data_IF_996832328423
#
_entry.id   IF_996832328423
#
_cell.length_a   1.000
_cell.length_b   1.000
_cell.length_c   1.000
_cell.angle_alpha   90.00
_cell.angle_beta   90.00
_cell.angle_gamma   90.00
#
_symmetry.space_group_name_H-M   'P 1'
#
loop_
_entity.id
_entity.type
_entity.pdbx_description
1 polymer ?
#
# COMPACT_ATOMS: atom_id res chain seq x y z
N UNK A 1 7.58 -18.31 5.70
CA UNK A 1 6.69 -17.31 5.18
C UNK A 1 5.63 -18.12 4.46
N UNK A 2 4.43 -17.89 4.63
CA UNK A 2 3.15 -18.42 3.95
C UNK A 2 3.31 -18.59 2.40
N UNK A 3 3.07 -19.25 1.20
CA UNK A 3 2.98 -18.69 -0.24
C UNK A 3 2.02 -18.01 -0.10
N UNK A 4 0.83 -17.82 0.83
CA UNK A 4 0.22 -16.63 0.70
C UNK A 4 0.54 -15.70 0.59
N UNK A 5 1.84 -15.34 1.77
CA UNK A 5 1.85 -13.84 1.78
C UNK A 5 2.78 -13.44 0.91
N UNK A 6 4.01 -14.29 0.26
CA UNK A 6 4.38 -13.99 -1.20
C UNK A 6 3.55 -13.84 -2.15
N UNK A 7 2.61 -14.41 -2.51
CA UNK A 7 1.73 -14.35 -3.68
C UNK A 7 0.68 -13.10 -3.29
N UNK A 8 0.66 -12.78 -2.22
CA UNK A 8 0.31 -11.28 -2.40
C UNK A 8 1.50 -9.97 -2.45
N UNK A 9 2.30 -10.03 -1.73
CA UNK A 9 3.47 -9.25 -1.76
C UNK A 9 3.60 -8.86 -3.46
N UNK A 10 4.09 -9.69 -4.41
CA UNK A 10 4.47 -10.15 -5.76
C UNK A 10 3.73 -9.22 -6.71
N UNK A 11 2.56 -9.17 -6.70
CA UNK A 11 1.21 -8.31 -7.48
C UNK A 11 1.83 -6.75 -7.60
N UNK A 12 1.87 -6.75 -5.84
CA UNK A 12 1.77 -5.27 -5.49
C UNK A 12 3.03 -4.82 -5.63
N UNK A 13 4.20 -5.06 -5.56
CA UNK A 13 5.71 -5.22 -5.85
C UNK A 13 5.82 -4.79 -7.32
N UNK A 14 5.23 -5.87 -8.48
CA UNK A 14 5.17 -5.39 -9.89
C UNK A 14 4.58 -4.54 -10.34
N UNK A 15 3.09 -3.86 -9.54
CA UNK A 15 2.52 -2.86 -10.06
C UNK A 15 3.19 -1.65 -9.69
N UNK A 16 4.32 -1.61 -8.61
CA UNK A 16 4.64 -0.71 -8.04
C UNK A 16 5.76 -0.09 -8.89
N UNK A 17 6.73 -1.28 -9.33
CA UNK A 17 7.82 -1.65 -10.96
C UNK A 17 7.52 -0.51 -11.36
N UNK A 18 6.27 -1.17 -11.84
CA UNK A 18 5.82 -0.75 -13.59
C UNK A 18 5.25 0.67 -13.61
N UNK A 19 4.61 0.65 -13.04
CA UNK A 19 3.93 2.20 -12.76
C UNK A 19 4.78 3.40 -12.49
N UNK A 20 5.64 3.37 -11.28
CA UNK A 20 6.45 4.25 -10.85
C UNK A 20 7.07 4.99 -11.74
N UNK A 21 7.97 4.44 -12.58
CA UNK A 21 8.93 4.90 -13.37
C UNK A 21 7.77 5.76 -14.53
N UNK A 22 6.37 5.63 -14.96
CA UNK A 22 5.64 5.91 -15.79
C UNK A 22 4.68 7.48 -14.88
N UNK A 23 4.80 7.50 -13.84
CA UNK A 23 4.61 8.34 -12.97
C UNK A 23 4.74 10.10 -13.19
N UNK A 24 3.39 10.95 -13.52
CA UNK A 24 4.15 12.04 -13.92
C UNK A 24 3.88 12.93 -12.54
N UNK A 25 5.02 13.46 -12.31
CA UNK A 25 5.04 14.60 -11.13
C UNK A 25 4.07 15.74 -11.21
N UNK A 26 3.76 16.21 -11.96
CA UNK A 26 2.21 17.06 -11.92
C UNK A 26 1.24 16.41 -11.52
N UNK A 27 1.36 15.12 -11.18
CA UNK A 27 -0.22 14.61 -11.30
C UNK A 27 -0.18 14.98 -9.69
N UNK A 28 0.69 14.81 -8.73
CA UNK A 28 0.52 15.23 -7.33
C UNK A 28 0.59 16.49 -7.08
N UNK A 29 0.18 17.60 -7.73
CA UNK A 29 -0.44 18.74 -7.55
C UNK A 29 -2.09 19.03 -7.64
N UNK A 30 -2.41 19.47 -7.28
CA UNK A 30 -2.23 20.16 -5.80
C UNK A 30 -2.11 18.99 -4.51
N UNK A 31 -1.02 19.17 -4.18
CA UNK A 31 -0.66 17.56 -2.99
C UNK A 31 -1.61 17.59 -1.80
N UNK A 32 -1.95 19.01 -1.35
CA UNK A 32 -2.74 19.12 -0.51
C UNK A 32 -4.03 20.00 -0.58
N UNK A 33 -5.09 19.98 -0.89
CA UNK A 33 -6.36 20.96 -1.10
C UNK A 33 -7.02 21.46 -0.29
N UNK A 34 -7.11 20.85 1.29
CA UNK A 34 -7.50 21.74 2.70
C UNK A 34 -8.75 20.93 2.32
N UNK A 35 -9.65 20.09 2.17
CA UNK A 35 -10.51 19.68 1.80
C UNK A 35 -11.13 19.14 2.94
N UNK A 36 -12.24 19.27 3.63
CA UNK A 36 -12.93 18.90 4.83
C UNK A 36 -13.07 17.36 5.20
N UNK A 37 -12.44 16.17 3.77
CA UNK A 37 -12.11 14.85 3.95
C UNK A 37 -11.14 14.55 4.27
N UNK A 38 -9.89 15.03 4.52
CA UNK A 38 -9.00 14.71 5.37
C UNK A 38 -9.06 13.59 6.41
N UNK A 39 -9.97 13.88 7.63
CA UNK A 39 -10.05 13.28 8.47
C UNK A 39 -10.60 11.97 8.00
N UNK A 40 -11.23 11.35 7.14
CA UNK A 40 -11.53 10.25 7.17
C UNK A 40 -11.03 9.77 6.06
N UNK A 41 -9.71 10.25 4.94
CA UNK A 41 -8.63 9.63 4.46
C UNK A 41 -7.70 9.07 5.86
N UNK A 42 -7.54 9.65 6.42
CA UNK A 42 -6.33 9.46 7.12
C UNK A 42 -7.16 8.03 8.75
N UNK A 43 -7.81 8.05 8.69
CA UNK A 43 -8.89 7.02 9.27
C UNK A 43 -9.64 5.82 8.29
N UNK A 44 -9.17 5.89 6.96
CA UNK A 44 -9.15 4.39 5.98
C UNK A 44 -7.25 4.25 5.73
N UNK A 45 -6.54 5.31 6.13
CA UNK A 45 -5.07 4.45 6.37
C UNK A 45 -4.60 4.02 7.58
N UNK A 46 -5.53 4.28 8.77
CA UNK A 46 -5.23 3.77 9.94
C UNK A 46 -5.34 1.87 9.88
N UNK A 47 -7.05 2.33 9.34
CA UNK A 47 -7.57 0.76 9.29
C UNK A 47 -7.07 0.07 8.19
N UNK A 48 -6.53 0.70 6.89
CA UNK A 48 -5.59 0.01 5.88
C UNK A 48 -4.04 -0.89 6.71
N UNK A 49 -3.34 0.02 7.75
CA UNK A 49 -2.77 -0.43 8.75
C UNK A 49 -2.59 -2.08 9.64
N UNK A 50 -3.81 -2.33 10.14
CA UNK A 50 -4.25 -2.97 10.96
C UNK A 50 -3.53 -4.51 10.91
N UNK A 51 -3.14 -5.02 11.47
CA UNK A 51 -2.57 -6.06 11.53
C UNK A 51 -1.23 -6.68 12.20
N UNK A 52 -0.34 -5.49 12.69
CA UNK A 52 0.64 -5.58 13.27
C UNK A 52 0.10 -6.25 15.04
N UNK A 53 -0.78 -5.93 15.22
CA UNK A 53 -1.21 -6.72 16.29
C UNK A 53 -1.21 -8.35 16.53
N UNK A 54 -1.05 -8.83 15.55
CA UNK A 54 -1.02 -10.09 15.20
C UNK A 54 0.64 -10.88 15.69
N UNK A 55 1.35 -10.00 15.05
CA UNK A 55 3.07 -10.19 15.53
C UNK A 55 3.54 -10.28 16.77
N UNK A 56 2.71 -10.22 17.59
CA UNK A 56 2.77 -10.74 19.35
C UNK A 56 2.09 -11.77 19.52
N UNK A 57 1.34 -12.52 18.76
CA UNK A 57 0.91 -13.48 19.34
C UNK A 57 1.96 -15.00 19.34
N UNK A 58 2.81 -15.19 18.51
CA UNK A 58 3.96 -16.19 19.02
C UNK A 58 5.19 -15.85 20.09
N UNK A 59 4.59 -14.38 20.74
CA UNK A 59 5.75 -13.98 21.74
C UNK A 59 6.07 -15.36 22.75
N UNK A 60 5.08 -16.49 22.87
CA UNK A 60 5.84 -17.02 23.55
C UNK A 60 6.52 -18.41 23.13
N UNK A 61 7.20 -18.33 22.21
CA UNK A 61 8.10 -19.15 21.31
C UNK A 61 9.16 -18.39 21.08
N UNK A 62 9.20 -17.12 21.31
CA UNK A 62 10.71 -16.19 20.77
C UNK A 62 11.37 -16.20 22.05
N UNK A 63 12.67 -16.98 21.76
CA UNK A 63 13.66 -17.09 22.12
C UNK A 63 14.01 -15.52 23.29
N UNK A 64 13.81 -14.19 22.88
CA UNK A 64 13.67 -13.08 23.42
C UNK A 64 12.82 -12.17 23.13
N UNK A 65 11.54 -12.83 23.66
CA UNK A 65 10.56 -12.01 23.14
C UNK A 65 10.36 -10.63 23.71
N UNK A 66 10.85 -9.92 24.88
CA UNK A 66 10.77 -8.56 25.27
C UNK A 66 11.48 -7.60 23.98
N UNK A 67 12.38 -8.35 23.20
CA UNK A 67 13.48 -7.40 22.37
C UNK A 67 12.96 -7.90 20.56
N UNK A 68 12.40 -9.08 20.97
CA UNK A 68 12.07 -9.90 18.98
C UNK A 68 10.49 -9.05 18.98
N UNK A 69 9.69 -8.91 19.91
CA UNK A 69 8.38 -8.59 19.35
C UNK A 69 8.31 -7.01 19.37
N UNK A 70 9.25 -5.99 19.88
CA UNK A 70 8.73 -4.66 19.70
C UNK A 70 9.83 -4.30 18.31
N UNK A 71 10.64 -5.18 18.35
CA UNK A 71 11.23 -4.75 16.76
C UNK A 71 10.30 -5.63 15.85
N UNK A 72 9.53 -7.06 15.56
CA UNK A 72 8.76 -7.20 14.87
C UNK A 72 7.43 -6.36 13.92
N UNK A 73 6.49 -5.80 15.43
CA UNK A 73 5.54 -4.83 15.21
C UNK A 73 6.10 -3.82 14.76
N UNK A 74 7.08 -2.88 14.97
CA UNK A 74 8.03 -1.83 14.11
C UNK A 74 8.24 -1.86 12.96
N UNK A 75 8.61 -3.15 13.09
CA UNK A 75 9.05 -3.67 11.89
C UNK A 75 8.42 -3.95 10.28
N UNK A 76 7.27 -4.44 11.04
CA UNK A 76 6.07 -4.86 9.86
C UNK A 76 5.78 -3.54 9.48
N UNK A 77 5.08 -2.81 10.62
CA UNK A 77 4.53 -1.22 10.66
C UNK A 77 5.06 -0.77 9.44
N UNK A 78 6.61 -0.39 9.80
CA UNK A 78 7.25 0.37 8.55
C UNK A 78 7.51 -0.01 7.29
N UNK A 79 7.47 -1.12 7.29
CA UNK A 79 7.07 -2.07 6.04
C UNK A 79 6.01 -1.86 5.29
N UNK A 80 4.51 -2.33 6.07
CA UNK A 80 3.61 -1.88 5.38
C UNK A 80 3.17 -0.93 4.95
N UNK A 81 4.34 0.20 6.06
CA UNK A 81 3.40 1.70 5.45
C UNK A 81 4.11 2.42 4.21
N UNK A 82 5.26 2.10 4.07
CA UNK A 82 6.24 2.52 3.03
C UNK A 82 5.88 1.61 2.10
N UNK A 83 5.42 0.48 1.82
CA UNK A 83 4.71 -0.25 0.55
C UNK A 83 3.31 0.23 0.09
N UNK A 84 2.26 0.77 1.32
CA UNK A 84 0.93 0.84 1.29
C UNK A 84 1.61 2.36 0.29
N UNK A 85 2.24 3.69 0.58
CA UNK A 85 2.89 4.62 0.37
C UNK A 85 3.19 5.02 -1.10
N UNK A 86 4.22 3.59 -1.82
CA UNK A 86 4.54 3.91 -2.89
C UNK A 86 3.12 3.15 -3.64
N UNK A 87 2.56 2.42 -3.33
CA UNK A 87 1.44 1.84 -4.24
C UNK A 87 0.92 3.14 -4.34
N UNK A 88 -0.38 3.84 -3.70
CA UNK A 88 -0.56 4.78 -3.88
C UNK A 88 0.07 6.26 -4.47
N UNK A 89 1.14 6.43 -4.55
CA UNK A 89 1.91 7.25 -5.32
C UNK A 89 2.23 6.64 -6.74
N UNK A 90 2.23 5.61 -6.77
CA UNK A 90 1.70 4.99 -8.26
C UNK A 90 0.94 5.01 -9.20
N UNK A 91 0.00 5.09 -8.20
CA UNK A 91 -1.74 4.91 -8.74
C UNK A 91 -2.03 6.47 -9.01
N UNK A 92 -1.84 7.24 -8.44
CA UNK A 92 -1.99 8.57 -8.12
C UNK A 92 -1.31 9.40 -9.59
N UNK A 93 0.45 8.63 -9.38
CA UNK A 93 1.07 8.83 -11.01
C UNK A 93 0.95 8.58 -12.02
N UNK A 94 -0.17 7.46 -12.35
CA UNK A 94 -0.52 7.20 -13.80
C UNK A 94 -1.94 7.46 -14.04
N UNK A 95 -2.88 7.70 -12.63
CA UNK A 95 -4.03 7.56 -13.24
C UNK A 95 -5.00 8.73 -12.75
N UNK A 96 -5.67 9.86 -13.24
CA UNK A 96 -6.48 10.78 -12.54
C UNK A 96 -7.50 10.57 -11.47
N UNK A 97 -8.09 10.97 -10.75
CA UNK A 97 -9.40 10.38 -10.36
C UNK A 97 -9.92 9.88 -9.58
N UNK A 98 -9.01 8.63 -9.12
CA UNK A 98 -9.05 6.91 -8.72
C UNK A 98 -10.18 7.10 -7.59
N UNK A 99 -9.96 8.38 -7.02
CA UNK A 99 -11.05 8.82 -5.47
C UNK A 99 -12.46 8.38 -5.23
N UNK A 100 -12.86 9.20 -6.51
CA UNK A 100 -14.35 9.52 -6.69
C UNK A 100 -15.14 8.25 -7.57
N UNK A 101 -14.31 7.40 -8.66
CA UNK A 101 -15.09 7.05 -9.85
C UNK A 101 -15.07 5.36 -9.80
N UNK A 102 -14.16 4.75 -9.09
CA UNK A 102 -13.71 3.68 -9.60
C UNK A 102 -13.82 2.66 -8.22
N UNK A 103 -14.62 1.58 -8.69
CA UNK A 103 -15.27 0.52 -7.55
C UNK A 103 -13.24 -0.46 -7.65
N UNK A 104 -12.68 -0.14 -8.47
CA UNK A 104 -11.37 -0.84 -8.29
C UNK A 104 -10.08 0.02 -8.56
N UNK A 105 -9.83 0.61 -7.88
CA UNK A 105 -8.85 1.83 -8.33
C UNK A 105 -7.18 1.05 -8.26
N UNK A 106 -6.66 0.23 -7.89
CA UNK A 106 -5.92 -1.02 -7.96
C UNK A 106 -5.29 -0.97 -9.79
N UNK A 107 -6.58 -1.38 -10.32
CA UNK A 107 -6.78 -2.51 -11.35
C UNK A 107 -6.86 -1.50 -12.25
N UNK A 108 -7.47 -0.29 -12.56
CA UNK A 108 -7.62 0.68 -12.63
C UNK A 108 -6.61 1.47 -13.40
N UNK A 109 -5.84 1.90 -12.38
CA UNK A 109 -3.94 2.07 -12.42
C UNK A 109 -3.23 1.45 -13.15
N UNK A 110 -3.56 0.16 -12.76
CA UNK A 110 -2.91 -0.68 -13.76
C UNK A 110 -3.09 -0.91 -15.13
N UNK A 111 -4.37 -0.87 -15.33
CA UNK A 111 -4.81 -0.61 -17.04
C UNK A 111 -4.48 0.61 -17.56
N UNK A 112 -4.63 2.08 -16.61
CA UNK A 112 -3.24 2.79 -17.27
C UNK A 112 -2.44 2.69 -17.51
N UNK A 113 -1.49 2.25 -16.78
CA UNK A 113 0.51 1.47 -17.05
C UNK A 113 0.37 0.75 -17.53
N UNK A 114 -0.19 -0.38 -17.99
CA UNK A 114 -0.25 -1.26 -18.91
C UNK A 114 -0.80 -1.91 -20.01
N UNK A 115 -2.04 -1.16 -19.92
CA UNK A 115 -3.16 -1.80 -21.15
C UNK A 115 -4.03 -3.07 -20.95
N UNK A 116 -4.49 -3.52 -21.29
CA UNK A 116 -5.82 -4.53 -21.20
C UNK A 116 -4.80 -6.19 -20.29
N UNK A 117 -3.66 -6.13 -20.18
CA UNK A 117 -2.92 -6.64 -19.19
C UNK A 117 -2.69 -6.42 -17.79
N UNK A 118 -2.94 -5.46 -17.21
CA UNK A 118 -2.97 -4.75 -15.60
C UNK A 118 -4.30 -5.31 -15.19
N UNK A 119 -5.41 -5.50 -15.51
CA UNK A 119 -7.10 -6.25 -15.14
C UNK A 119 -6.84 -7.35 -14.73
N UNK A 120 -5.88 -8.02 -14.94
CA UNK A 120 -5.38 -9.34 -14.29
C UNK A 120 -4.24 -9.80 -13.67
N UNK A 121 -3.65 -8.61 -13.32
CA UNK A 121 -2.63 -8.63 -12.10
C UNK A 121 -3.58 -8.41 -10.92
#
# INVERSE_FOLDING_TARGET
MDALTVAKLVPLAIFVVACLPQADPARFTPFFSGSGRWGYAVFLALWALQGFEVAPVPAGEAANAQRDVPRAVLGSLAVAAVLYALVQAAAVGVHPGLAGSSERPLADAARAALGPWGERL
#
